data_IF_293739647728
#
_entry.id   IF_293739647728
#
_cell.length_a   1.000
_cell.length_b   1.000
_cell.length_c   1.000
_cell.angle_alpha   90.00
_cell.angle_beta   90.00
_cell.angle_gamma   90.00
#
_symmetry.space_group_name_H-M   'P 1'
#
loop_
_entity.id
_entity.type
_entity.pdbx_description
1 polymer ?
#
# COMPACT_ATOMS: atom_id res chain seq x y z
N UNK A 1 14.87 -0.47 6.78
CA UNK A 1 13.36 0.15 6.20
C UNK A 1 12.89 -1.24 5.60
N UNK A 2 11.48 -1.13 6.23
CA UNK A 2 10.74 -2.00 5.68
C UNK A 2 10.48 -2.09 3.97
N UNK A 3 10.27 -3.46 3.62
CA UNK A 3 9.54 -3.56 2.61
C UNK A 3 8.60 -4.91 2.72
N UNK A 4 7.46 -4.45 2.91
CA UNK A 4 6.10 -4.98 3.63
C UNK A 4 4.93 -4.52 2.63
N UNK A 5 3.97 -5.56 2.72
CA UNK A 5 2.75 -4.76 1.98
C UNK A 5 1.81 -5.80 2.80
N UNK A 6 0.36 -5.46 2.84
CA UNK A 6 -0.68 -5.94 3.12
C UNK A 6 -1.77 -5.57 1.95
N UNK A 7 -3.33 -6.57 2.52
CA UNK A 7 -3.98 -5.89 1.21
C UNK A 7 -5.67 -5.60 2.40
N UNK A 8 -5.88 -5.02 1.15
CA UNK A 8 -7.43 -3.73 1.63
C UNK A 8 -8.46 -4.28 0.70
N UNK A 9 -9.45 -4.25 1.65
CA UNK A 9 -10.18 -4.79 0.45
C UNK A 9 -11.41 -3.50 -0.24
N UNK A 10 -11.21 -1.92 0.36
CA UNK A 10 -12.06 -0.90 -0.05
C UNK A 10 -11.08 0.29 -0.58
N UNK A 11 -11.09 1.37 -1.06
CA UNK A 11 -10.91 2.51 -1.15
C UNK A 11 -10.18 3.28 0.15
N UNK A 12 -11.69 3.19 0.96
CA UNK A 12 -11.62 3.71 2.53
C UNK A 12 -10.76 3.22 3.28
N UNK A 13 -10.13 1.75 3.48
CA UNK A 13 -9.66 1.19 3.79
C UNK A 13 -8.28 1.44 3.45
N UNK A 14 -7.83 1.68 2.12
CA UNK A 14 -6.62 1.68 1.52
C UNK A 14 -6.01 3.22 1.66
N UNK A 15 -7.19 3.97 1.83
CA UNK A 15 -6.72 5.26 1.99
C UNK A 15 -6.59 5.74 3.51
N UNK A 16 -7.10 5.34 4.41
CA UNK A 16 -6.86 5.15 5.76
C UNK A 16 -5.57 4.60 6.13
N UNK A 17 -5.02 3.47 5.28
CA UNK A 17 -3.72 2.93 5.52
C UNK A 17 -2.86 3.67 4.80
N UNK A 18 -2.78 3.85 3.59
CA UNK A 18 -1.92 5.07 3.60
C UNK A 18 -1.50 6.68 4.08
N UNK A 19 -2.67 7.08 4.90
CA UNK A 19 -2.23 7.67 5.49
C UNK A 19 -1.98 7.41 6.51
N UNK A 20 -1.80 6.60 7.03
CA UNK A 20 -1.07 6.09 8.36
C UNK A 20 0.36 5.94 8.11
N UNK A 21 0.57 5.39 6.88
CA UNK A 21 1.88 5.17 6.17
C UNK A 21 2.85 7.01 6.39
N UNK A 22 1.79 7.26 5.77
CA UNK A 22 2.52 8.86 5.84
C UNK A 22 3.20 9.88 7.00
N UNK A 23 1.61 9.14 7.82
CA UNK A 23 2.39 9.60 9.36
C UNK A 23 3.50 9.02 9.52
N UNK A 24 4.21 8.56 9.60
CA UNK A 24 5.40 7.58 10.07
C UNK A 24 6.56 7.81 9.27
N UNK A 25 5.84 9.04 8.63
CA UNK A 25 7.59 9.79 7.68
C UNK A 25 7.74 8.92 6.66
N UNK A 26 7.21 8.15 6.22
CA UNK A 26 7.25 7.74 4.57
C UNK A 26 7.05 8.36 3.28
N UNK A 27 6.91 8.48 2.65
CA UNK A 27 6.93 9.42 1.11
C UNK A 27 5.93 8.81 0.52
N UNK A 28 5.24 9.56 -0.97
CA UNK A 28 4.48 9.29 -1.79
C UNK A 28 5.27 8.99 -2.78
N UNK A 29 4.89 8.55 -4.22
CA UNK A 29 5.30 8.53 -5.28
C UNK A 29 5.66 9.81 -5.56
N UNK A 30 6.87 10.18 -5.93
CA UNK A 30 7.60 11.53 -6.22
C UNK A 30 7.08 12.96 -5.65
N UNK A 31 8.69 13.06 -4.09
CA UNK A 31 8.55 13.31 -3.53
C UNK A 31 7.18 14.18 -3.01
N UNK A 32 6.05 13.45 -1.33
CA UNK A 32 5.23 13.86 -1.22
C UNK A 32 4.02 14.12 -1.21
N UNK A 33 3.90 13.44 -2.71
CA UNK A 33 2.41 13.95 -3.26
C UNK A 33 1.64 12.63 -2.54
N UNK A 34 0.94 12.54 -1.48
CA UNK A 34 -0.06 11.73 -1.30
C UNK A 34 -1.29 11.60 -2.70
N UNK A 35 -1.61 12.39 -2.99
CA UNK A 35 -2.55 12.43 -4.23
C UNK A 35 -1.99 11.28 -5.37
N UNK A 36 -0.97 11.05 -5.50
CA UNK A 36 -0.78 10.00 -6.47
C UNK A 36 -0.60 8.58 -5.95
N UNK A 37 -0.62 8.18 -4.45
CA UNK A 37 -0.67 7.21 -3.67
C UNK A 37 -2.61 7.36 -4.06
N UNK A 38 -3.03 8.17 -3.92
CA UNK A 38 -4.94 7.63 -3.55
C UNK A 38 -4.88 7.00 -5.20
N UNK A 39 -4.69 7.97 -5.96
CA UNK A 39 -4.93 7.69 -7.49
C UNK A 39 -4.43 6.16 -7.99
N UNK A 40 -3.51 5.44 -7.35
CA UNK A 40 -2.63 4.54 -7.29
C UNK A 40 -3.57 3.29 -7.09
N UNK A 41 -4.30 3.46 -5.69
CA UNK A 41 -5.01 2.66 -4.95
C UNK A 41 -6.81 2.93 -5.67
N UNK A 42 -7.32 3.32 -6.38
CA UNK A 42 -8.34 3.93 -7.05
C UNK A 42 -8.54 3.41 -8.31
N UNK A 43 -7.20 3.13 -8.94
CA UNK A 43 -6.59 2.74 -10.20
C UNK A 43 -6.66 1.00 -10.06
N UNK A 44 -5.98 0.61 -8.97
CA UNK A 44 -5.98 -0.83 -8.84
C UNK A 44 -7.10 -1.54 -8.25
N UNK A 45 -7.60 -0.91 -7.46
CA UNK A 45 -9.42 -1.30 -7.34
C UNK A 45 -10.39 -1.64 -8.45
N UNK A 46 -9.76 -0.42 -9.15
CA UNK A 46 -10.88 -0.27 -10.54
C UNK A 46 -10.02 -1.10 -11.57
N UNK A 47 -9.18 -1.43 -11.61
CA UNK A 47 -8.34 -2.26 -12.44
C UNK A 47 -8.64 -4.19 -11.80
N UNK A 48 -9.00 -4.60 -10.31
CA UNK A 48 -9.52 -5.58 -10.30
C UNK A 48 -10.76 -5.92 -10.04
N UNK A 49 -11.50 -4.78 -9.99
CA UNK A 49 -12.94 -5.09 -9.72
C UNK A 49 -13.61 -5.55 -11.04
N UNK A 50 -12.67 -5.20 -12.37
CA UNK A 50 -12.99 -6.02 -13.77
C UNK A 50 -12.88 -7.58 -13.65
N UNK A 51 -12.04 -7.96 -12.46
CA UNK A 51 -12.15 -9.42 -12.70
C UNK A 51 -12.58 -10.13 -11.13
N UNK A 52 -13.80 -9.02 -10.97
CA UNK A 52 -14.79 -9.75 -9.47
C UNK A 52 -14.02 -9.75 -8.01
N UNK A 53 -12.45 -8.65 -8.07
CA UNK A 53 -11.68 -9.07 -7.26
C UNK A 53 -11.66 -6.95 -6.41
N UNK A 54 -12.36 -7.31 -5.23
CA UNK A 54 -12.32 -5.50 -4.55
C UNK A 54 -11.14 -5.72 -3.83
N UNK A 55 -9.85 -5.73 -4.09
CA UNK A 55 -8.78 -5.71 -3.52
C UNK A 55 -7.75 -4.46 -3.90
N UNK A 56 -6.99 -3.85 -2.72
CA UNK A 56 -5.46 -3.78 -3.43
C UNK A 56 -4.41 -3.87 -2.20
N UNK A 57 -3.27 -4.35 -3.02
CA UNK A 57 -2.13 -4.29 -1.87
C UNK A 57 -1.29 -2.64 -1.60
N UNK A 58 -1.34 -2.66 -0.52
CA UNK A 58 -0.57 -1.58 -0.05
C UNK A 58 0.47 -2.10 0.79
N UNK A 59 1.60 -0.81 0.72
CA UNK A 59 2.90 -1.39 1.35
C UNK A 59 3.77 -0.41 1.15
N UNK A 60 5.19 -0.28 1.52
CA UNK A 60 6.13 0.10 1.61
C UNK A 60 7.25 -0.60 0.86
N UNK A 61 8.32 0.15 0.27
CA UNK A 61 9.39 -0.26 -0.16
C UNK A 61 10.61 0.93 0.32
N UNK A 62 11.42 0.95 1.36
CA UNK A 62 12.08 1.76 1.51
C UNK A 62 11.41 2.86 2.63
N UNK A 63 11.58 4.25 2.33
CA UNK A 63 10.86 5.19 2.53
C UNK A 63 9.95 5.32 1.57
N UNK A 64 9.38 5.00 0.15
CA UNK A 64 8.45 5.30 -0.10
C UNK A 64 7.00 4.15 0.11
N UNK A 65 6.13 4.71 0.07
CA UNK A 65 4.89 3.53 -0.08
C UNK A 65 4.67 2.87 -1.55
N UNK A 66 4.11 2.17 -1.39
CA UNK A 66 3.75 1.44 -3.13
C UNK A 66 1.64 0.66 -3.04
N UNK A 67 1.46 0.85 -4.07
CA UNK A 67 0.17 0.11 -4.12
C UNK A 67 0.22 -0.58 -5.61
N UNK A 68 -0.82 -1.95 -5.15
CA UNK A 68 -0.22 -2.97 -6.33
C UNK A 68 -1.69 -3.48 -6.64
N UNK A 69 -2.11 -4.03 -8.01
CA UNK A 69 -3.22 -4.79 -7.70
C UNK A 69 -2.84 -6.34 -7.85
N UNK A 70 -1.34 -6.74 -7.57
CA UNK A 70 -1.17 -8.24 -7.37
C UNK A 70 0.03 -8.15 -6.97
N UNK A 71 0.35 -9.54 -6.37
CA UNK A 71 1.62 -10.26 -5.53
C UNK A 71 2.65 -9.96 -6.51
N UNK A 72 2.42 -10.36 -7.89
CA UNK A 72 4.05 -9.93 -8.93
C UNK A 72 4.21 -8.41 -8.96
N UNK A 73 3.19 -7.44 -8.88
CA UNK A 73 3.31 -6.14 -8.96
C UNK A 73 4.09 -5.19 -8.03
N UNK A 74 3.27 -5.84 -6.35
CA UNK A 74 4.39 -5.64 -5.62
C UNK A 74 6.07 -5.75 -5.61
N UNK A 75 6.19 -6.80 -5.76
CA UNK A 75 7.19 -7.55 -6.06
C UNK A 75 8.13 -6.34 -6.85
N UNK A 76 7.72 -6.39 -8.28
CA UNK A 76 8.36 -5.29 -8.93
C UNK A 76 8.68 -3.80 -8.62
N UNK A 77 7.44 -3.56 -7.60
CA UNK A 77 7.96 -2.71 -6.84
C UNK A 77 8.65 -2.00 -5.54
N UNK A 78 9.13 -3.26 -5.39
CA UNK A 78 10.42 -3.59 -4.71
C UNK A 78 9.67 -3.84 -2.93
N UNK A 79 8.22 -4.02 -2.78
CA UNK A 79 7.93 -4.00 -1.58
C UNK A 79 7.71 -5.96 -1.76
N UNK A 80 8.33 -6.35 -1.12
CA UNK A 80 9.03 -8.42 -1.32
C UNK A 80 8.08 -9.47 0.03
N UNK A 81 7.39 -8.76 1.31
CA UNK A 81 6.93 -9.38 2.32
C UNK A 81 5.58 -9.47 2.01
N UNK A 82 4.36 -10.00 2.54
CA UNK A 82 3.13 -10.00 2.25
C UNK A 82 3.26 -10.18 4.19
N UNK A 83 2.02 -9.17 5.02
CA UNK A 83 1.74 -9.27 6.22
C UNK A 83 0.41 -9.33 6.03
N UNK A 84 -0.40 -10.68 6.33
CA UNK A 84 -1.90 -10.60 6.34
C UNK A 84 -2.40 -9.63 7.16
N UNK A 85 -2.15 -9.86 8.41
CA UNK A 85 -2.87 -9.16 9.56
C UNK A 85 -2.78 -7.73 9.49
N UNK A 86 -3.17 -7.03 9.34
CA UNK A 86 -3.06 -5.46 9.00
C UNK A 86 -2.24 -4.93 10.47
N UNK A 87 -3.06 -5.46 11.56
CA UNK A 87 -2.50 -4.64 12.65
C UNK A 87 -0.79 -5.33 13.00
N UNK A 88 -0.34 -6.12 12.43
CA UNK A 88 0.53 -6.61 12.64
C UNK A 88 1.66 -5.29 11.63
N UNK A 89 1.05 -5.23 10.47
CA UNK A 89 1.88 -4.56 9.00
C UNK A 89 1.85 -2.54 9.77
N UNK A 90 0.73 -2.73 10.95
CA UNK A 90 1.08 -1.13 11.34
C UNK A 90 2.05 -1.24 12.31
N UNK A 91 2.30 -2.39 13.56
CA UNK A 91 3.49 -2.57 14.66
C UNK A 91 4.79 -2.46 13.54
N UNK A 92 4.55 -3.11 12.93
CA UNK A 92 5.89 -3.17 12.18
C UNK A 92 6.22 -1.99 11.76
N UNK A 93 5.66 -1.24 11.28
CA UNK A 93 5.73 0.10 10.64
C UNK A 93 5.86 1.32 12.16
N UNK A 94 5.55 0.80 13.11
CA UNK A 94 5.41 1.63 14.11
C UNK A 94 6.07 1.71 15.10
N UNK A 95 7.36 1.13 15.04
CA UNK A 95 8.36 0.94 15.66
C UNK A 95 9.55 1.42 16.02
N UNK A 96 9.13 3.09 15.27
CA UNK A 96 10.02 3.84 14.99
C UNK A 96 9.90 5.39 15.83
#
# INVERSE_FOLDING_TARGET
>A
MNKIYTLCRSVEESDALGHFIMRKGYEGVQNDSYRYCRLEIEWAIKENSRHYRNYCFVGVNGCQMVVGKNKKEMRRKGSYKYIEKERMFRMLLGIH
#
